data_IF_725109842780
#
_entry.id   IF_725109842780
#
_cell.length_a   1.000
_cell.length_b   1.000
_cell.length_c   1.000
_cell.angle_alpha   90.00
_cell.angle_beta   90.00
_cell.angle_gamma   90.00
#
_symmetry.space_group_name_H-M   'P 1'
#
loop_
_entity.id
_entity.type
_entity.pdbx_description
1 polymer ?
#
# COMPACT_ATOMS: atom_id res chain seq x y z
N UNK A 1 -40.14 42.47 -11.25
CA UNK A 1 -40.48 41.16 -11.50
C UNK A 1 -38.89 40.78 -11.75
N UNK A 2 -38.32 39.93 -10.47
CA UNK A 2 -37.04 39.51 -10.72
C UNK A 2 -37.69 37.97 -11.18
N UNK A 3 -37.76 37.15 -12.10
CA UNK A 3 -37.09 36.13 -11.94
C UNK A 3 -36.28 35.35 -11.54
N UNK A 4 -36.48 34.85 -9.99
CA UNK A 4 -35.23 33.60 -9.56
C UNK A 4 -35.49 32.29 -10.38
N UNK A 5 -34.62 31.83 -11.38
CA UNK A 5 -34.34 30.95 -11.98
C UNK A 5 -33.93 29.89 -10.74
N UNK A 6 -35.64 29.20 -10.38
CA UNK A 6 -35.38 28.01 -9.62
C UNK A 6 -34.62 26.75 -10.81
N UNK A 7 -33.59 26.45 -10.36
CA UNK A 7 -32.86 25.47 -10.72
C UNK A 7 -33.96 24.23 -10.70
N UNK A 8 -33.77 22.97 -11.43
CA UNK A 8 -34.80 22.37 -11.36
C UNK A 8 -34.47 21.17 -10.08
N UNK A 9 -35.21 20.51 -9.61
CA UNK A 9 -34.83 19.93 -7.86
C UNK A 9 -34.10 18.69 -8.30
N UNK A 10 -34.42 17.93 -9.70
CA UNK A 10 -33.42 17.36 -10.46
C UNK A 10 -31.49 17.39 -10.59
N UNK A 11 -31.35 18.72 -10.63
CA UNK A 11 -30.28 18.97 -11.36
C UNK A 11 -29.50 19.25 -9.77
N UNK A 12 -30.17 19.58 -8.69
CA UNK A 12 -29.22 19.62 -7.42
C UNK A 12 -28.98 18.25 -6.66
N UNK A 13 -29.73 17.84 -7.28
CA UNK A 13 -29.55 16.78 -6.69
C UNK A 13 -28.73 15.49 -7.34
N UNK A 14 -28.57 15.42 -8.45
CA UNK A 14 -27.88 15.12 -9.33
C UNK A 14 -26.58 16.04 -9.10
N UNK A 15 -25.96 16.75 -9.29
CA UNK A 15 -24.36 17.65 -8.34
C UNK A 15 -24.58 17.02 -7.02
N UNK A 16 -24.97 17.32 -6.19
CA UNK A 16 -24.89 16.27 -4.61
C UNK A 16 -24.16 15.12 -4.47
N UNK A 17 -24.81 14.20 -5.92
CA UNK A 17 -24.69 12.96 -5.75
C UNK A 17 -23.30 12.80 -6.68
N UNK A 18 -23.28 13.58 -7.71
CA UNK A 18 -21.83 13.30 -8.64
C UNK A 18 -20.84 14.29 -7.42
N UNK A 19 -20.79 14.80 -6.50
CA UNK A 19 -20.01 15.56 -5.76
C UNK A 19 -19.69 14.25 -4.65
N UNK A 20 -20.38 13.75 -3.70
CA UNK A 20 -20.22 12.53 -3.08
C UNK A 20 -19.57 11.31 -3.73
N UNK A 21 -19.65 11.23 -4.94
CA UNK A 21 -19.55 10.06 -5.93
C UNK A 21 -17.83 10.30 -6.17
N UNK A 22 -17.43 11.48 -6.59
CA UNK A 22 -16.34 11.94 -7.37
C UNK A 22 -15.06 11.86 -5.23
N UNK A 23 -15.85 12.67 -4.61
CA UNK A 23 -15.27 12.19 -3.29
C UNK A 23 -14.75 11.00 -3.00
N UNK A 24 -15.35 9.90 -2.96
CA UNK A 24 -15.06 8.44 -3.16
C UNK A 24 -14.08 8.01 -3.43
N UNK A 25 -13.96 8.70 -4.67
CA UNK A 25 -12.37 8.24 -6.06
C UNK A 25 -11.18 9.41 -5.17
N UNK A 26 -11.30 10.13 -4.91
CA UNK A 26 -10.75 11.30 -4.10
C UNK A 26 -9.95 10.65 -3.10
N UNK A 27 -10.62 9.88 -1.95
CA UNK A 27 -10.04 9.64 -0.63
C UNK A 27 -9.41 7.97 -0.75
N UNK A 28 -9.88 7.26 -1.97
CA UNK A 28 -9.99 6.32 -2.33
C UNK A 28 -9.61 6.14 -3.85
N UNK A 29 -8.58 6.53 -4.49
CA UNK A 29 -8.20 6.56 -5.46
C UNK A 29 -8.26 4.71 -6.24
N UNK A 30 -9.06 4.50 -7.13
CA UNK A 30 -9.42 3.31 -7.21
C UNK A 30 -10.42 2.90 -8.32
N UNK A 31 -10.42 1.60 -8.90
CA UNK A 31 -10.99 1.08 -9.94
C UNK A 31 -12.63 0.42 -9.35
N UNK A 32 -13.70 0.83 -9.34
CA UNK A 32 -15.11 0.34 -8.68
C UNK A 32 -15.96 -0.12 -9.44
N UNK A 33 -16.69 -1.25 -9.04
CA UNK A 33 -17.84 -1.74 -9.65
C UNK A 33 -19.03 -0.89 -9.10
N UNK A 34 -20.03 -1.31 -9.81
CA UNK A 34 -21.36 -0.59 -9.40
C UNK A 34 -21.93 -1.88 -7.77
N UNK A 35 -21.10 -2.65 -7.59
CA UNK A 35 -21.75 -3.22 -6.38
C UNK A 35 -20.42 -2.78 -5.10
N UNK A 36 -19.90 -1.84 -5.31
CA UNK A 36 -18.91 -1.22 -4.59
C UNK A 36 -19.56 0.30 -4.65
N UNK A 37 -20.08 0.65 -5.18
CA UNK A 37 -20.27 2.02 -5.64
C UNK A 37 -22.02 2.25 -4.24
N UNK A 38 -23.00 0.98 -5.10
CA UNK A 38 -23.90 1.39 -4.50
C UNK A 38 -24.28 1.60 -3.15
N UNK A 39 -23.68 0.61 -2.40
CA UNK A 39 -23.75 0.45 -0.92
C UNK A 39 -23.31 1.94 -0.31
N UNK A 40 -22.49 2.88 -0.35
CA UNK A 40 -22.32 4.10 -0.22
C UNK A 40 -22.62 5.06 -0.93
N UNK A 41 -23.84 5.21 -1.58
CA UNK A 41 -24.68 5.95 -2.62
C UNK A 41 -25.88 5.88 -1.64
N UNK A 42 -26.37 7.18 -0.86
CA UNK A 42 -27.64 6.82 -0.50
C UNK A 42 -29.01 6.83 -1.59
N UNK A 43 -28.94 6.91 -2.76
CA UNK A 43 -29.25 7.11 -3.79
C UNK A 43 -29.70 5.41 -4.67
N UNK A 44 -30.73 5.39 -4.92
CA UNK A 44 -31.18 4.07 -6.14
C UNK A 44 -30.26 3.82 -6.81
N UNK A 45 -30.01 2.43 -7.01
CA UNK A 45 -29.30 2.03 -7.50
C UNK A 45 -29.03 2.40 -9.22
N UNK A 46 -30.18 2.10 -9.78
CA UNK A 46 -31.02 2.82 -11.06
C UNK A 46 -30.53 4.02 -11.67
N UNK A 47 -30.58 4.87 -10.28
CA UNK A 47 -29.79 6.41 -10.33
C UNK A 47 -28.74 6.19 -10.33
N UNK A 48 -27.75 6.21 -9.35
CA UNK A 48 -26.42 5.84 -9.41
C UNK A 48 -25.87 5.20 -10.86
N UNK A 49 -26.44 4.16 -11.37
CA UNK A 49 -25.88 3.41 -12.88
C UNK A 49 -26.23 4.79 -13.50
N UNK A 50 -27.11 5.08 -13.67
CA UNK A 50 -27.16 6.50 -14.87
C UNK A 50 -26.42 7.65 -14.88
N UNK A 51 -25.88 8.15 -13.64
CA UNK A 51 -24.70 8.88 -12.99
C UNK A 51 -23.52 8.13 -13.53
N UNK A 52 -23.26 7.07 -13.09
CA UNK A 52 -21.74 6.79 -13.24
C UNK A 52 -22.07 6.70 -15.15
N UNK A 53 -22.34 6.43 -15.77
CA UNK A 53 -22.85 6.33 -17.21
C UNK A 53 -22.44 7.23 -17.85
N UNK A 54 -23.37 8.81 -17.42
CA UNK A 54 -23.30 9.96 -17.77
C UNK A 54 -21.87 10.55 -17.22
N UNK A 55 -21.43 10.57 -16.32
CA UNK A 55 -19.86 10.95 -15.72
C UNK A 55 -18.58 9.86 -16.61
N UNK A 56 -18.81 9.36 -16.53
CA UNK A 56 -18.19 8.00 -18.20
C UNK A 56 -18.47 8.93 -19.09
N UNK A 57 -19.93 8.92 -19.92
CA UNK A 57 -19.82 10.02 -21.41
C UNK A 57 -18.97 11.17 -21.28
N UNK A 58 -19.08 11.85 -20.14
CA UNK A 58 -18.57 13.49 -19.99
C UNK A 58 -17.00 13.42 -19.41
N UNK A 59 -16.40 12.33 -19.58
CA UNK A 59 -15.18 12.23 -19.65
C UNK A 59 -14.48 12.11 -18.17
N UNK A 60 -15.28 12.51 -16.76
CA UNK A 60 -14.86 12.72 -15.30
C UNK A 60 -14.39 11.33 -15.42
N UNK A 61 -15.28 10.40 -15.40
CA UNK A 61 -14.72 9.05 -15.10
C UNK A 61 -14.65 8.29 -15.98
N UNK A 62 -13.72 7.09 -16.11
CA UNK A 62 -13.24 6.51 -16.99
C UNK A 62 -14.02 4.90 -17.17
N UNK A 63 -14.42 4.04 -17.61
CA UNK A 63 -15.15 3.17 -17.81
C UNK A 63 -14.10 1.82 -18.54
N UNK A 64 -14.04 1.22 -17.76
CA UNK A 64 -13.33 -0.34 -18.08
C UNK A 64 -14.35 -1.34 -18.15
N UNK A 65 -13.80 -2.26 -18.79
CA UNK A 65 -14.89 -4.07 -18.33
C UNK A 65 -14.00 -4.87 -17.95
N UNK A 66 -13.82 -5.07 -16.65
CA UNK A 66 -13.23 -6.27 -15.72
C UNK A 66 -14.36 -7.44 -15.30
N UNK A 67 -13.60 -8.49 -16.08
CA UNK A 67 -14.29 -10.04 -14.97
C UNK A 67 -16.25 -9.81 -15.81
N UNK A 68 -16.17 -8.98 -17.32
CA UNK A 68 -17.82 -9.05 -17.97
C UNK A 68 -18.51 -7.93 -17.26
N UNK A 69 -17.81 -7.43 -16.14
CA UNK A 69 -18.21 -6.22 -15.54
C UNK A 69 -17.87 -4.95 -15.69
N UNK A 70 -18.90 -3.72 -15.79
CA UNK A 70 -18.41 -2.47 -15.89
C UNK A 70 -17.62 -1.81 -14.66
N UNK A 71 -16.22 -1.44 -15.10
CA UNK A 71 -16.03 -0.51 -13.53
C UNK A 71 -15.52 0.80 -13.84
N UNK A 72 -15.11 1.81 -13.15
CA UNK A 72 -15.13 2.94 -12.89
C UNK A 72 -13.63 3.69 -12.38
N UNK A 73 -13.22 4.66 -12.87
CA UNK A 73 -12.21 5.30 -12.39
C UNK A 73 -11.98 7.15 -12.62
N UNK A 74 -11.42 7.66 -11.73
CA UNK A 74 -11.47 8.94 -11.67
C UNK A 74 -9.99 9.22 -12.03
N UNK A 75 -9.52 9.70 -13.97
CA UNK A 75 -8.37 9.81 -14.22
C UNK A 75 -7.86 11.09 -13.84
N UNK A 76 -8.44 11.96 -13.19
CA UNK A 76 -7.86 13.06 -12.77
C UNK A 76 -6.56 12.85 -11.42
N UNK A 77 -7.17 11.95 -10.60
CA UNK A 77 -6.43 11.81 -9.63
C UNK A 77 -4.82 10.87 -10.04
N UNK A 78 -4.66 10.62 -11.07
CA UNK A 78 -3.26 10.05 -11.75
C UNK A 78 -3.74 8.55 -11.76
N UNK A 79 -4.86 8.36 -10.93
CA UNK A 79 -4.80 6.59 -10.94
C UNK A 79 -5.48 6.00 -12.10
N UNK A 80 -4.99 5.03 -12.73
CA UNK A 80 -4.97 4.38 -14.25
C UNK A 80 -5.25 2.61 -13.54
N UNK A 81 -6.21 2.41 -13.73
CA UNK A 81 -6.73 0.74 -13.90
C UNK A 81 -5.27 -0.33 -14.71
N UNK A 82 -5.47 0.14 -15.82
CA UNK A 82 -3.93 -0.15 -16.68
C UNK A 82 -2.63 -0.91 -16.43
N UNK A 83 -2.59 0.12 -15.09
CA UNK A 83 -1.37 0.35 -14.24
C UNK A 83 -1.81 -0.52 -13.28
N UNK A 84 -2.82 -1.21 -12.61
CA UNK A 84 -2.98 -2.50 -11.89
C UNK A 84 -4.08 -1.97 -10.82
N UNK A 85 -5.64 -2.30 -10.85
CA UNK A 85 -6.40 -2.22 -9.83
C UNK A 85 -5.76 -3.15 -8.65
N UNK A 86 -6.14 -2.55 -7.36
CA UNK A 86 -6.00 -3.24 -5.88
C UNK A 86 -6.98 -3.85 -5.50
N UNK A 87 -7.96 -4.76 -6.53
CA UNK A 87 -8.85 -5.50 -6.15
C UNK A 87 -8.90 -6.13 -4.38
N UNK A 88 -7.59 -6.51 -4.18
CA UNK A 88 -6.97 -7.10 -2.77
C UNK A 88 -6.20 -6.29 -2.18
N UNK A 89 -5.75 -6.26 -0.99
CA UNK A 89 -4.25 -5.98 -0.60
C UNK A 89 -3.69 -7.23 0.39
N UNK A 90 -2.65 -7.41 -0.05
CA UNK A 90 -2.20 -8.89 0.85
C UNK A 90 -1.55 -8.10 1.86
N UNK A 91 -1.80 -9.06 3.08
CA UNK A 91 -1.61 -8.90 4.32
C UNK A 91 -0.43 -9.46 4.76
N UNK A 92 1.15 -9.20 4.97
CA UNK A 92 2.13 -9.81 5.77
C UNK A 92 2.04 -10.22 7.17
N UNK A 93 2.01 -12.18 7.40
CA UNK A 93 2.05 -12.57 8.38
C UNK A 93 2.89 -11.77 9.91
N UNK A 94 1.51 -11.51 10.63
CA UNK A 94 1.96 -10.58 11.94
C UNK A 94 2.78 -11.67 13.05
N UNK A 95 3.47 -12.10 13.01
CA UNK A 95 4.48 -12.92 13.66
C UNK A 95 5.14 -12.21 14.56
N UNK A 96 5.72 -11.39 14.99
CA UNK A 96 5.93 -10.17 15.70
C UNK A 96 4.97 -9.53 16.31
N UNK A 97 3.48 -9.82 17.22
CA UNK A 97 2.85 -9.11 17.64
C UNK A 97 3.61 -8.01 19.24
N UNK A 98 2.91 -7.31 19.29
CA UNK A 98 3.33 -6.06 20.60
C UNK A 98 4.39 -6.16 21.39
N UNK A 99 3.94 -7.36 22.03
CA UNK A 99 4.50 -7.72 23.17
C UNK A 99 5.98 -8.57 22.73
N UNK A 100 6.02 -9.41 21.85
CA UNK A 100 7.34 -9.75 21.10
C UNK A 100 8.30 -8.36 20.65
N UNK A 101 7.52 -7.57 20.13
CA UNK A 101 8.24 -6.42 19.19
C UNK A 101 8.66 -5.49 20.24
N UNK A 102 8.00 -5.35 21.00
CA UNK A 102 8.14 -4.33 22.63
C UNK A 102 9.91 -5.16 23.34
N UNK A 103 9.52 -6.44 23.52
CA UNK A 103 10.80 -7.13 24.23
C UNK A 103 11.95 -6.78 23.09
N UNK A 104 11.79 -7.19 21.75
CA UNK A 104 12.49 -7.18 20.88
C UNK A 104 13.32 -5.15 20.99
N UNK A 105 12.46 -4.42 21.05
CA UNK A 105 12.57 -3.12 20.87
C UNK A 105 13.48 -2.80 22.43
N UNK A 106 13.20 -3.62 23.74
CA UNK A 106 14.06 -3.16 24.74
C UNK A 106 15.31 -3.97 24.62
N UNK A 107 15.71 -5.04 24.27
CA UNK A 107 16.86 -5.71 23.59
C UNK A 107 17.61 -4.81 23.26
N UNK A 108 17.37 -4.24 21.90
CA UNK A 108 17.93 -3.56 20.63
C UNK A 108 18.76 -2.05 21.23
N UNK A 109 17.77 -1.18 22.61
CA UNK A 109 18.11 -0.11 23.54
C UNK A 109 19.25 -1.26 24.35
N UNK A 110 19.02 -2.16 24.87
CA UNK A 110 20.18 -2.69 25.73
C UNK A 110 21.34 -3.13 25.40
N UNK A 111 21.53 -3.08 24.17
CA UNK A 111 22.82 -3.60 23.49
C UNK A 111 24.05 -2.23 23.39
N UNK A 112 23.34 -1.58 23.65
CA UNK A 112 23.92 -0.12 23.56
C UNK A 112 24.42 0.38 24.81
N UNK A 113 26.14 0.90 24.66
CA UNK A 113 26.89 0.88 25.95
C UNK A 113 26.46 2.37 26.99
N UNK A 114 25.40 3.45 26.24
CA UNK A 114 24.71 4.27 26.78
C UNK A 114 23.22 3.67 27.40
N UNK A 115 23.56 2.75 28.02
CA UNK A 115 22.52 1.97 29.41
C UNK A 115 21.36 2.74 29.83
N UNK A 116 21.60 3.52 30.99
CA UNK A 116 21.11 4.61 31.04
C UNK A 116 20.07 5.53 31.00
N UNK A 117 19.90 5.87 30.08
CA UNK A 117 18.83 7.33 30.04
C UNK A 117 17.86 7.22 28.49
N UNK A 118 18.00 5.72 28.54
CA UNK A 118 16.68 5.96 26.89
C UNK A 118 15.70 4.81 27.77
N UNK A 119 14.37 4.73 27.75
CA UNK A 119 13.21 3.87 27.88
C UNK A 119 12.28 4.02 26.66
N UNK A 120 11.73 3.06 26.38
CA UNK A 120 10.35 2.82 25.76
C UNK A 120 9.02 3.71 26.18
N UNK A 121 8.99 4.72 25.61
CA UNK A 121 7.66 5.49 25.57
C UNK A 121 6.20 4.82 24.85
N UNK A 122 5.76 5.76 24.34
CA UNK A 122 4.59 5.27 23.40
C UNK A 122 4.71 4.57 22.07
N UNK A 123 3.72 3.80 21.57
CA UNK A 123 3.63 2.70 20.29
C UNK A 123 2.85 3.03 19.34
N UNK A 124 2.87 2.77 18.23
CA UNK A 124 1.74 3.10 17.27
C UNK A 124 2.00 1.61 16.10
N UNK A 125 0.90 1.06 15.71
CA UNK A 125 0.82 0.51 14.61
C UNK A 125 0.25 1.03 12.95
N UNK A 126 1.01 0.17 12.08
CA UNK A 126 0.49 0.91 11.58
C UNK A 126 1.34 -0.08 9.86
N UNK A 127 1.12 0.23 8.65
CA UNK A 127 1.55 -0.79 7.36
C UNK A 127 2.33 -0.07 6.66
N UNK A 128 3.45 -0.57 6.36
CA UNK A 128 3.90 -0.44 5.30
C UNK A 128 3.73 -0.47 3.93
N UNK A 129 3.34 -0.11 2.86
CA UNK A 129 3.00 -0.79 1.59
C UNK A 129 4.58 -0.92 1.20
N UNK A 130 4.56 -2.36 0.30
CA UNK A 130 5.41 -2.86 -0.76
C UNK A 130 4.71 -3.77 -1.82
N UNK A 131 5.37 -3.76 -3.06
CA UNK A 131 4.63 -3.94 -4.47
C UNK A 131 5.37 -4.98 -4.43
N UNK A 132 4.89 -6.55 -4.09
CA UNK A 132 4.90 -7.90 -4.75
C UNK A 132 5.50 -7.99 -6.09
N UNK A 133 6.35 -8.04 -6.91
CA UNK A 133 6.54 -8.30 -8.00
C UNK A 133 6.89 -9.31 -8.31
N UNK A 134 6.04 -10.53 -9.03
CA UNK A 134 6.70 -11.71 -9.51
C UNK A 134 7.49 -11.34 -10.59
N UNK A 135 8.47 -11.78 -10.60
CA UNK A 135 9.51 -11.90 -11.79
C UNK A 135 10.16 -13.53 -11.96
N UNK A 136 11.11 -12.88 -13.51
CA UNK A 136 11.67 -14.06 -13.76
C UNK A 136 13.19 -13.70 -13.61
N UNK A 137 14.04 -14.42 -12.82
CA UNK A 137 15.79 -14.13 -12.96
C UNK A 137 16.60 -15.19 -13.33
N UNK A 138 17.62 -14.65 -14.00
CA UNK A 138 18.45 -15.74 -14.96
C UNK A 138 19.52 -16.44 -13.72
N UNK A 139 19.66 -17.56 -13.90
CA UNK A 139 20.40 -18.70 -12.93
C UNK A 139 20.78 -19.55 -14.36
N UNK A 140 22.14 -18.63 -14.79
CA UNK A 140 22.83 -19.57 -15.73
C UNK A 140 21.81 -19.48 -17.13
N UNK A 141 21.57 -20.66 -17.82
CA UNK A 141 20.65 -20.79 -19.13
C UNK A 141 19.50 -21.05 -18.95
N UNK A 142 19.49 -21.13 -17.40
CA UNK A 142 17.95 -21.24 -16.78
C UNK A 142 17.52 -19.98 -16.54
N UNK A 143 15.99 -19.53 -16.24
CA UNK A 143 14.95 -18.57 -15.96
C UNK A 143 14.61 -19.42 -14.46
N UNK A 144 14.06 -18.46 -13.27
CA UNK A 144 13.56 -19.14 -12.23
C UNK A 144 12.87 -18.29 -11.67
N UNK A 145 11.75 -18.48 -11.16
CA UNK A 145 10.58 -17.31 -10.97
C UNK A 145 10.95 -16.94 -9.22
N UNK A 146 11.03 -15.70 -8.50
CA UNK A 146 10.98 -15.05 -7.46
C UNK A 146 10.13 -13.89 -7.49
N UNK A 147 9.40 -14.09 -6.36
CA UNK A 147 8.63 -12.70 -5.92
C UNK A 147 10.09 -11.97 -5.09
N UNK A 148 9.76 -10.69 -6.00
CA UNK A 148 10.31 -9.49 -5.67
C UNK A 148 9.53 -8.23 -4.89
N UNK A 149 10.09 -7.48 -3.81
CA UNK A 149 9.24 -6.91 -3.10
C UNK A 149 9.99 -5.60 -3.39
N UNK A 150 9.11 -4.58 -3.64
CA UNK A 150 9.73 -3.18 -3.58
C UNK A 150 8.64 -2.14 -2.43
N UNK A 151 9.84 -1.08 -1.80
CA UNK A 151 8.74 -0.13 -0.56
C UNK A 151 8.25 0.54 -1.61
N UNK A 152 6.79 0.70 -1.17
CA UNK A 152 5.87 1.72 -1.91
C UNK A 152 6.25 2.64 -1.34
N UNK A 153 6.97 3.34 -0.14
CA UNK A 153 7.27 4.71 -0.17
C UNK A 153 8.36 5.43 -0.71
N UNK A 154 9.62 4.82 -0.70
CA UNK A 154 11.03 5.00 -1.05
C UNK A 154 11.79 4.13 -1.98
N UNK A 155 11.22 3.44 -2.73
CA UNK A 155 11.43 2.38 -3.56
C UNK A 155 12.42 1.67 -3.63
N UNK A 156 13.03 1.68 -2.00
CA UNK A 156 13.96 0.60 -1.86
C UNK A 156 13.68 -1.32 -1.85
N UNK A 157 14.34 -2.14 -2.55
CA UNK A 157 13.94 -3.34 -1.99
C UNK A 157 14.46 -3.56 -1.13
N UNK A 158 12.66 -4.82 -0.54
CA UNK A 158 12.86 -5.46 0.61
C UNK A 158 13.48 -6.81 0.33
N UNK A 159 14.63 -6.78 1.13
CA UNK A 159 16.02 -8.08 0.74
C UNK A 159 15.27 -8.75 2.18
N UNK A 160 15.65 -10.08 2.30
CA UNK A 160 16.16 -11.06 3.16
C UNK A 160 16.93 -11.33 3.08
N UNK A 161 17.94 -11.76 4.20
CA UNK A 161 19.03 -12.48 4.25
C UNK A 161 19.33 -12.65 5.72
N UNK A 162 19.75 -13.87 6.02
CA UNK A 162 19.69 -14.92 7.57
C UNK A 162 17.82 -14.49 8.56
N UNK A 163 17.00 -14.38 7.37
CA UNK A 163 15.83 -14.34 8.09
C UNK A 163 15.78 -12.74 9.00
N UNK A 164 16.32 -11.87 8.48
CA UNK A 164 16.47 -10.51 8.89
C UNK A 164 16.16 -9.73 7.36
N UNK A 165 15.17 -8.88 7.75
CA UNK A 165 15.09 -7.99 6.44
C UNK A 165 15.07 -6.87 6.81
N UNK A 166 15.96 -6.30 5.56
CA UNK A 166 16.57 -4.84 4.81
C UNK A 166 15.81 -4.63 4.01
N UNK A 167 15.85 -3.04 3.79
CA UNK A 167 15.40 -2.54 2.85
C UNK A 167 16.57 -1.32 1.71
N UNK A 168 16.64 -2.09 0.56
CA UNK A 168 18.34 -1.46 -0.23
C UNK A 168 18.06 -1.08 -1.45
N UNK A 169 18.89 0.01 -1.89
CA UNK A 169 18.93 0.62 -3.69
C UNK A 169 19.75 -0.54 -4.32
N UNK A 170 20.60 -1.25 -3.76
CA UNK A 170 21.04 -2.54 -4.72
C UNK A 170 21.28 -3.61 -3.81
N UNK A 171 21.18 -4.53 -4.39
CA UNK A 171 20.91 -6.04 -4.06
C UNK A 171 22.15 -7.04 -3.90
N UNK A 172 23.28 -7.21 -2.72
CA UNK A 172 24.29 -7.72 -2.83
C UNK A 172 24.08 -8.95 -3.58
N UNK A 173 24.96 -9.64 -4.34
CA UNK A 173 25.00 -10.65 -5.02
C UNK A 173 23.56 -11.69 -6.11
N UNK A 174 23.25 -12.58 -6.49
CA UNK A 174 22.89 -12.65 -7.86
C UNK A 174 21.02 -12.98 -7.59
N UNK A 175 21.09 -12.53 -8.10
CA UNK A 175 19.30 -11.82 -8.47
C UNK A 175 18.50 -13.24 -7.85
N UNK A 176 19.46 -14.62 -8.54
CA UNK A 176 18.45 -16.02 -8.15
C UNK A 176 18.30 -16.33 -6.86
N UNK A 177 19.62 -15.63 -6.00
CA UNK A 177 19.60 -16.36 -4.64
C UNK A 177 18.75 -15.43 -3.85
N UNK A 178 17.84 -14.46 -4.09
CA UNK A 178 17.23 -13.84 -2.88
C UNK A 178 16.52 -14.67 -2.21
N UNK A 179 15.88 -14.38 -1.25
CA UNK A 179 14.79 -15.45 -0.45
C UNK A 179 13.22 -14.21 -0.96
N UNK A 180 12.42 -15.30 -1.04
CA UNK A 180 11.20 -14.63 -0.87
C UNK A 180 10.67 -14.17 0.11
N UNK A 181 10.13 -13.03 0.50
CA UNK A 181 10.18 -12.78 1.95
C UNK A 181 9.23 -13.70 2.30
N UNK A 182 7.37 -13.98 1.49
CA UNK A 182 6.75 -14.68 2.54
C UNK A 182 5.89 -15.76 1.24
N UNK A 183 5.90 -16.76 1.42
CA UNK A 183 5.28 -17.66 0.28
C UNK A 183 3.56 -17.30 0.19
N UNK A 184 3.57 -16.86 -1.31
CA UNK A 184 2.30 -16.66 -1.77
C UNK A 184 0.99 -17.12 -1.16
N UNK A 185 1.21 -18.26 -0.76
CA UNK A 185 0.35 -18.85 0.19
C UNK A 185 -0.07 -18.35 1.77
N UNK A 186 0.87 -17.49 2.57
CA UNK A 186 1.22 -17.48 3.69
C UNK A 186 0.29 -15.84 3.62
N UNK A 187 -0.10 -15.27 2.22
CA UNK A 187 -0.15 -13.75 2.79
C UNK A 187 -1.74 -13.96 2.41
N UNK A 188 -2.13 -13.17 3.14
CA UNK A 188 -4.20 -13.06 3.83
C UNK A 188 -3.95 -12.27 2.35
N UNK A 189 -5.47 -11.97 2.07
CA UNK A 189 -5.46 -11.13 0.61
C UNK A 189 -7.31 -10.73 1.00
N UNK A 190 -7.11 -9.83 1.39
CA UNK A 190 -8.41 -8.65 2.24
C UNK A 190 -8.67 -7.03 1.15
N UNK A 191 -10.04 -6.90 1.14
CA UNK A 191 -10.70 -5.99 0.95
C UNK A 191 -10.16 -4.65 1.50
N UNK A 192 -9.63 -3.66 0.57
CA UNK A 192 -9.00 -2.25 1.03
C UNK A 192 -9.99 -1.82 2.58
N UNK A 193 -11.27 -2.32 2.22
CA UNK A 193 -12.09 -1.36 3.12
C UNK A 193 -12.03 -1.84 4.70
N UNK A 194 -11.58 -2.96 4.96
CA UNK A 194 -11.04 -3.91 5.94
C UNK A 194 -9.52 -3.99 6.66
N UNK A 195 -9.01 -3.01 6.03
CA UNK A 195 -8.12 -2.53 6.71
C UNK A 195 -8.17 -1.23 7.70
N UNK A 196 -8.21 -1.44 9.12
CA UNK A 196 -8.28 -0.46 9.38
C UNK A 196 -7.24 1.01 10.46
N UNK A 197 -6.21 0.15 10.13
CA UNK A 197 -4.97 0.68 10.44
C UNK A 197 -4.03 1.49 9.30
N UNK A 198 -3.50 2.42 9.62
CA UNK A 198 -2.99 3.21 9.41
C UNK A 198 -1.75 3.02 7.65
N UNK A 199 -2.14 3.57 6.65
CA UNK A 199 -1.43 2.80 5.43
C UNK A 199 -0.38 4.16 5.41
N UNK A 200 1.10 3.53 5.36
CA UNK A 200 2.18 4.97 4.81
C UNK A 200 1.46 5.10 3.43
N UNK A 201 1.55 6.35 2.88
CA UNK A 201 1.16 6.81 1.72
C UNK A 201 2.07 6.52 0.62
N UNK A 202 1.58 5.80 -0.78
CA UNK A 202 2.49 4.93 -1.57
C UNK A 202 2.81 6.00 -2.36
N UNK A 203 3.83 6.06 -2.58
CA UNK A 203 4.70 6.82 -3.68
C UNK A 203 5.31 6.78 -4.92
N UNK A 204 4.96 5.01 -5.01
CA UNK A 204 5.59 4.57 -5.94
C UNK A 204 4.34 3.47 -6.67
N UNK A 205 4.05 3.91 -8.01
CA UNK A 205 3.43 3.18 -9.11
C UNK A 205 3.56 1.41 -9.21
N UNK A 206 2.44 0.65 -9.60
CA UNK A 206 2.94 -0.62 -9.74
C UNK A 206 4.11 -0.82 -10.80
N UNK A 207 3.68 0.05 -12.10
CA UNK A 207 5.03 0.09 -13.23
C UNK A 207 6.03 0.42 -12.47
N UNK A 208 6.42 1.31 -11.79
CA UNK A 208 7.91 1.70 -11.02
C UNK A 208 7.94 0.88 -10.29
N UNK A 209 7.67 -0.12 -9.92
CA UNK A 209 8.13 -1.16 -9.24
C UNK A 209 8.57 -1.92 -10.16
N UNK A 210 7.52 -2.73 -10.89
CA UNK A 210 8.53 -3.39 -12.06
C UNK A 210 9.58 -2.60 -12.80
N UNK A 211 9.21 -1.60 -12.88
CA UNK A 211 11.26 -0.85 -13.39
C UNK A 211 11.63 -0.77 -12.52
N UNK A 212 11.76 -0.37 -11.32
CA UNK A 212 12.92 -1.00 -10.61
C UNK A 212 13.58 -2.45 -10.28
N UNK A 213 12.90 -3.15 -9.77
CA UNK A 213 12.87 -4.71 -10.57
C UNK A 213 13.78 -5.02 -11.65
N UNK A 214 13.23 -4.66 -12.43
CA UNK A 214 14.35 -4.64 -14.06
C UNK A 214 15.65 -4.09 -13.89
N UNK A 215 15.97 -2.75 -13.18
CA UNK A 215 16.88 -2.45 -13.57
C UNK A 215 17.77 -2.43 -12.18
N UNK A 216 17.88 -2.65 -11.25
CA UNK A 216 18.51 -3.10 -10.13
C UNK A 216 18.72 -4.32 -9.72
N UNK A 217 17.89 -5.10 -10.17
CA UNK A 217 18.28 -6.98 -10.00
C UNK A 217 18.64 -7.58 -12.05
N UNK A 218 18.05 -6.90 -12.70
CA UNK A 218 17.90 -7.39 -14.01
C UNK A 218 16.93 -8.52 -14.55
N UNK A 219 15.46 -8.43 -13.58
CA UNK A 219 14.71 -9.83 -13.55
C UNK A 219 13.69 -8.95 -14.90
N UNK A 220 12.93 -9.83 -15.24
CA UNK A 220 11.85 -9.91 -16.24
C UNK A 220 10.36 -9.78 -15.14
N UNK A 221 9.90 -8.82 -15.02
CA UNK A 221 8.54 -8.68 -14.23
C UNK A 221 7.48 -9.11 -14.52
N UNK A 222 6.46 -9.74 -14.39
CA UNK A 222 5.12 -9.85 -14.76
C UNK A 222 4.15 -8.90 -14.03
N UNK A 223 3.74 -7.62 -15.22
CA UNK A 223 3.43 -6.60 -14.15
C UNK A 223 1.52 -6.80 -14.44
N UNK A 224 1.17 -7.80 -15.05
CA UNK A 224 0.03 -8.49 -14.42
C UNK A 224 -0.50 -9.17 -13.31
N UNK A 225 0.66 -9.48 -13.02
CA UNK A 225 0.15 -9.84 -11.05
C UNK A 225 1.15 -9.12 -10.04
N UNK A 226 1.53 -8.17 -10.44
CA UNK A 226 1.69 -6.94 -9.65
C UNK A 226 0.62 -6.84 -8.05
N UNK A 227 0.89 -7.40 -7.01
CA UNK A 227 0.39 -7.08 -6.18
C UNK A 227 1.01 -6.22 -4.68
N UNK A 228 -0.45 -5.26 -4.09
CA UNK A 228 -0.02 -4.60 -3.02
C UNK A 228 0.14 -5.19 -1.94
N UNK A 229 1.13 -5.64 -1.21
CA UNK A 229 1.28 -6.17 -0.07
C UNK A 229 1.44 -5.36 1.38
N UNK A 230 0.99 -5.55 2.90
CA UNK A 230 1.07 -4.17 3.43
C UNK A 230 1.81 -5.18 4.44
N UNK A 231 3.06 -4.72 4.65
CA UNK A 231 4.22 -5.01 5.91
C UNK A 231 3.77 -4.66 7.37
N UNK A 232 3.45 -5.37 8.05
CA UNK A 232 2.90 -4.45 9.57
C UNK A 232 4.37 -4.16 10.47
N UNK A 233 3.85 -2.60 10.58
CA UNK A 233 5.37 -2.02 11.59
C UNK A 233 4.45 -1.60 12.99
N UNK A 234 5.92 -1.84 13.80
CA UNK A 234 5.64 -1.12 15.05
C UNK A 234 6.52 -0.10 14.91
N UNK A 235 5.63 1.30 16.03
CA UNK A 235 6.94 2.18 15.77
C UNK A 235 6.76 2.48 17.43
N UNK A 236 7.79 1.98 17.61
CA UNK A 236 7.98 2.62 19.41
C UNK A 236 8.90 4.01 19.70
N UNK A 237 8.17 4.92 20.80
CA UNK A 237 8.95 5.64 20.79
C UNK A 237 10.13 5.56 21.90
N UNK A 238 11.56 6.42 21.95
CA UNK A 238 12.52 5.87 22.56
C UNK A 238 12.27 8.00 23.11
N UNK A 239 12.19 7.42 24.54
CA UNK A 239 12.27 8.73 25.54
C UNK A 239 13.84 8.82 25.85
N UNK A 240 14.21 9.71 26.12
CA UNK A 240 15.58 9.83 26.75
C UNK A 240 15.28 10.59 27.87
N UNK A 241 15.73 10.25 29.48
CA UNK A 241 15.41 10.46 30.54
C UNK A 241 16.24 12.19 30.47
N UNK A 242 16.94 12.51 29.85
CA UNK A 242 17.12 13.83 29.95
C UNK A 242 16.49 14.77 28.88
N UNK A 243 15.53 15.48 29.58
CA UNK A 243 14.62 15.57 28.65
C UNK A 243 14.65 17.11 27.55
N UNK A 244 16.10 17.76 27.24
CA UNK A 244 16.76 17.89 26.34
C UNK A 244 16.41 17.81 24.88
N UNK A 245 16.90 15.99 24.60
CA UNK A 245 16.74 15.27 23.83
C UNK A 245 15.98 15.17 22.87
N UNK A 246 15.57 15.38 21.49
CA UNK A 246 14.94 14.74 20.62
C UNK A 246 14.23 13.29 20.27
N UNK A 247 12.96 13.41 20.63
CA UNK A 247 11.99 11.98 20.66
C UNK A 247 12.81 11.59 19.47
N UNK A 248 13.32 10.07 19.23
CA UNK A 248 13.64 9.10 18.46
C UNK A 248 12.33 7.86 18.56
N UNK A 249 12.80 7.47 17.31
CA UNK A 249 11.72 6.30 17.11
C UNK A 249 12.55 5.38 16.86
N UNK A 250 12.11 3.94 16.56
CA UNK A 250 12.43 2.63 16.65
C UNK A 250 11.40 2.14 15.61
N UNK A 251 11.90 1.53 14.78
CA UNK A 251 10.71 0.59 14.28
C UNK A 251 11.05 -1.21 14.04
N UNK A 252 10.21 -1.78 14.40
CA UNK A 252 10.10 -3.12 14.12
C UNK A 252 8.70 -3.76 13.13
N UNK A 253 9.23 -4.22 12.22
CA UNK A 253 8.65 -5.33 11.58
C UNK A 253 7.97 -6.23 12.28
N UNK A 254 6.25 -6.53 12.00
CA UNK A 254 5.63 -7.56 12.69
C UNK A 254 5.82 -8.85 12.08
N UNK A 255 6.47 -8.82 10.74
CA UNK A 255 6.85 -10.19 9.94
C UNK A 255 7.82 -11.13 10.77
N UNK A 256 9.14 -10.27 10.97
CA UNK A 256 10.61 -10.97 11.04
C UNK A 256 11.24 -10.28 11.80
N UNK A 257 10.78 -9.32 12.56
CA UNK A 257 10.93 -8.94 13.68
C UNK A 257 12.52 -8.01 13.52
N UNK A 258 12.44 -7.32 12.67
CA UNK A 258 14.22 -6.63 11.68
C UNK A 258 13.59 -5.21 12.74
N UNK A 259 15.05 -4.63 13.08
CA UNK A 259 14.73 -3.19 13.46
C UNK A 259 15.21 -2.36 12.57
N UNK A 260 14.69 -1.24 11.94
CA UNK A 260 14.62 -0.21 11.52
C UNK A 260 14.75 1.11 12.38
N UNK A 261 15.92 2.27 12.24
CA UNK A 261 15.92 3.65 12.65
C UNK A 261 15.42 4.83 11.75
N UNK A 262 14.68 5.48 12.10
CA UNK A 262 14.71 6.67 11.09
C UNK A 262 16.34 7.11 10.58
N UNK A 263 16.64 7.01 9.88
CA UNK A 263 17.53 7.83 8.80
C UNK A 263 17.21 9.06 9.27
N UNK A 264 18.29 9.79 10.40
CA UNK A 264 18.73 10.85 10.53
C UNK A 264 19.35 11.72 9.67
#
# INVERSE_FOLDING_TARGET
MARRKGGRPSEDREKTASERLLEIFEVLPGLYSEKHLFPLMPEEDAFVHRLLERLAERKVLQRETVDGQSAYWEPAHGFDPRRGVLRSLGLLPLNFPLNKAAKRARAELERRILRYREEIGGHEFSYLPLWRVPAEVARGPQRVGRDVYVQGVNRKLAVLHGGRLTFRHLVPGAAWKLETLVSPSKIDRVPPEKVREDIRPVRVAPDQAAEIVRRTIGAKPNPGRIELCLLPLWRFEIKHREEKRRTRHLWIDGTFGSTFRDAS
#
